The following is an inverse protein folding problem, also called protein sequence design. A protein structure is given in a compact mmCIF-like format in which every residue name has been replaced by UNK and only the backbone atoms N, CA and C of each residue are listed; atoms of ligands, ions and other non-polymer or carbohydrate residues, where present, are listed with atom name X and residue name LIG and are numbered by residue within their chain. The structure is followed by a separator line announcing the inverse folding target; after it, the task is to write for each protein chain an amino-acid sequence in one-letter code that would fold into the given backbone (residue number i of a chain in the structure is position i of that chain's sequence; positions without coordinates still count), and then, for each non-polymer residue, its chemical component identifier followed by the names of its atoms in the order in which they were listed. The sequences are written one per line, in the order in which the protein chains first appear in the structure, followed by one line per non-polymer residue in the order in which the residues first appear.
data_IF_575897023410
#
_entry.id   IF_575897023410
#
_cell.length_a   1.000
_cell.length_b   1.000
_cell.length_c   1.000
_cell.angle_alpha   90.00
_cell.angle_beta   90.00
_cell.angle_gamma   90.00
#
_symmetry.space_group_name_H-M   'P 1'
#
loop_
_entity.id
_entity.type
_entity.pdbx_description
1 polymer ?
#
# COMPACT_ATOMS: atom_id res chain seq x y z
N UNK A 1 2.09 41.40 -46.13
CA UNK A 1 2.83 40.62 -44.73
C UNK A 1 2.18 41.48 -43.70
N UNK A 2 1.56 42.66 -43.64
CA UNK A 2 0.86 43.26 -42.34
C UNK A 2 -0.52 43.09 -42.39
N UNK A 3 -1.69 42.76 -42.91
CA UNK A 3 -2.68 41.95 -42.55
C UNK A 3 -2.63 40.58 -42.36
N UNK A 4 -1.86 39.89 -42.02
CA UNK A 4 -1.77 38.75 -42.23
C UNK A 4 -0.90 38.81 -40.60
N UNK A 5 -0.15 39.28 -40.08
CA UNK A 5 0.00 40.01 -38.63
C UNK A 5 -0.88 40.57 -38.11
N UNK A 6 -1.42 41.17 -38.31
CA UNK A 6 -2.72 41.89 -37.51
C UNK A 6 -4.10 40.50 -37.47
N UNK A 7 -4.40 40.03 -38.63
CA UNK A 7 -5.00 38.75 -38.06
C UNK A 7 -4.04 37.69 -36.88
N UNK A 8 -3.04 37.47 -36.98
CA UNK A 8 -2.38 36.79 -36.12
C UNK A 8 -2.26 37.08 -34.31
N UNK A 9 -2.10 38.84 -34.48
CA UNK A 9 -2.44 39.15 -33.46
C UNK A 9 -3.39 38.94 -32.22
N UNK A 10 -4.36 39.72 -33.42
CA UNK A 10 -5.97 39.16 -32.91
C UNK A 10 -6.30 38.04 -32.57
N UNK A 11 -6.08 36.89 -32.89
CA UNK A 11 -5.97 35.90 -32.94
C UNK A 11 -5.54 34.91 -31.19
N UNK A 12 -4.40 35.81 -31.44
CA UNK A 12 -3.41 35.81 -29.92
C UNK A 12 -4.28 36.31 -28.87
N UNK A 13 -4.55 37.78 -28.81
CA UNK A 13 -5.16 38.41 -28.24
C UNK A 13 -6.47 37.55 -27.44
N UNK A 14 -7.72 37.17 -28.64
CA UNK A 14 -8.67 36.34 -28.45
C UNK A 14 -8.10 35.40 -28.17
N UNK A 15 -7.75 34.43 -28.30
CA UNK A 15 -7.04 33.51 -27.45
C UNK A 15 -6.99 33.69 -26.00
N UNK A 16 -6.19 34.55 -25.81
CA UNK A 16 -5.24 34.58 -24.35
C UNK A 16 -6.42 35.23 -23.56
N UNK A 17 -7.92 36.13 -24.25
CA UNK A 17 -9.00 36.68 -23.15
C UNK A 17 -9.43 35.45 -23.21
N UNK A 18 -9.81 34.54 -23.73
CA UNK A 18 -10.70 33.00 -23.63
C UNK A 18 -9.70 32.24 -22.76
N UNK A 19 -8.79 32.03 -22.87
CA UNK A 19 -7.59 31.62 -21.41
C UNK A 19 -7.68 32.01 -19.82
N UNK A 20 -8.00 33.78 -20.15
CA UNK A 20 -8.13 34.07 -18.83
C UNK A 20 -9.74 34.01 -18.13
N UNK A 21 -10.09 34.05 -18.92
CA UNK A 21 -11.80 33.91 -18.78
C UNK A 21 -11.94 32.14 -18.09
N UNK A 22 -11.47 31.23 -19.01
CA UNK A 22 -11.65 29.95 -18.49
C UNK A 22 -10.99 29.91 -17.30
N UNK A 23 -9.33 29.99 -16.78
CA UNK A 23 -8.32 30.11 -15.40
C UNK A 23 -9.58 31.40 -14.76
N UNK A 24 -10.04 32.30 -14.53
CA UNK A 24 -10.96 32.77 -13.92
C UNK A 24 -12.35 32.19 -12.93
N UNK A 25 -13.39 31.45 -14.86
CA UNK A 25 -14.35 30.87 -14.33
C UNK A 25 -14.04 29.30 -12.70
N UNK A 26 -12.61 28.45 -13.43
CA UNK A 26 -12.49 27.29 -13.09
C UNK A 26 -12.22 27.56 -11.48
N UNK A 27 -11.49 28.43 -11.33
CA UNK A 27 -11.33 29.16 -10.05
C UNK A 27 -12.73 30.08 -9.09
N UNK A 28 -13.88 30.02 -9.55
CA UNK A 28 -14.76 30.65 -8.72
C UNK A 28 -15.84 30.21 -9.04
N UNK A 29 -16.06 29.07 -10.44
CA UNK A 29 -17.48 28.32 -10.76
C UNK A 29 -17.17 26.99 -10.51
N UNK A 30 -17.56 26.39 -9.84
CA UNK A 30 -17.71 24.95 -9.23
C UNK A 30 -18.11 23.81 -11.05
N UNK A 31 -19.14 24.55 -11.27
CA UNK A 31 -19.73 24.01 -12.40
C UNK A 31 -18.82 23.88 -13.56
N UNK A 32 -18.15 24.65 -13.72
CA UNK A 32 -16.68 24.93 -15.03
C UNK A 32 -15.82 24.21 -14.97
N UNK A 33 -15.48 24.24 -13.48
CA UNK A 33 -14.03 23.25 -12.89
C UNK A 33 -15.11 21.62 -13.17
N UNK A 34 -16.12 21.46 -12.92
CA UNK A 34 -16.46 19.70 -12.68
C UNK A 34 -16.38 19.41 -14.22
N UNK A 35 -17.27 20.78 -15.37
CA UNK A 35 -17.43 19.96 -16.87
C UNK A 35 -15.61 19.90 -17.25
N UNK A 36 -14.97 20.78 -17.16
CA UNK A 36 -13.76 20.30 -17.46
C UNK A 36 -12.98 19.35 -17.22
N UNK A 37 -13.49 19.12 -16.05
CA UNK A 37 -12.35 18.05 -14.95
C UNK A 37 -13.01 16.56 -15.52
N UNK A 38 -14.44 16.34 -15.40
CA UNK A 38 -15.21 15.51 -16.67
C UNK A 38 -14.66 14.86 -18.01
N UNK A 39 -14.42 16.22 -18.74
CA UNK A 39 -13.76 16.05 -20.21
C UNK A 39 -12.47 15.36 -20.18
N UNK A 40 -11.52 16.24 -19.39
CA UNK A 40 -10.15 15.54 -19.31
C UNK A 40 -9.72 14.02 -18.66
N UNK A 41 -10.61 13.77 -17.48
CA UNK A 41 -10.82 12.35 -17.41
C UNK A 41 -11.25 11.50 -18.40
N UNK A 42 -11.82 11.86 -18.75
CA UNK A 42 -12.59 11.16 -19.99
C UNK A 42 -11.37 10.82 -21.38
N UNK A 43 -10.85 12.37 -21.56
CA UNK A 43 -9.23 12.49 -22.26
C UNK A 43 -8.24 11.59 -21.41
N UNK A 44 -8.33 11.53 -20.49
CA UNK A 44 -6.97 10.65 -19.84
C UNK A 44 -7.52 9.13 -19.93
N UNK A 45 -8.77 8.38 -20.05
CA UNK A 45 -9.11 7.01 -19.88
C UNK A 45 -9.08 6.71 -20.99
N UNK A 46 -9.31 7.52 -21.95
CA UNK A 46 -9.31 6.53 -24.02
C UNK A 46 -7.63 6.81 -23.75
N UNK A 47 -6.55 7.72 -23.33
CA UNK A 47 -5.79 7.67 -23.74
C UNK A 47 -5.24 6.28 -23.29
N UNK A 48 -5.33 6.25 -21.63
CA UNK A 48 -4.95 4.92 -21.19
C UNK A 48 -5.25 4.12 -21.87
N UNK A 49 -6.44 3.77 -22.10
CA UNK A 49 -7.07 2.63 -23.05
C UNK A 49 -6.21 1.81 -24.19
N UNK A 50 -5.80 3.05 -25.22
CA UNK A 50 -5.18 2.80 -26.04
C UNK A 50 -4.05 2.59 -26.13
N UNK A 51 -3.38 3.10 -25.17
CA UNK A 51 -2.28 2.21 -24.40
C UNK A 51 -2.14 0.81 -24.52
N UNK A 52 -2.88 0.53 -23.32
CA UNK A 52 -3.22 -0.53 -22.62
C UNK A 52 -3.08 -1.72 -23.87
N UNK A 53 -4.00 -1.11 -25.22
CA UNK A 53 -4.11 -2.12 -26.36
C UNK A 53 -2.50 -2.37 -26.96
N UNK A 54 -1.78 -1.24 -27.00
CA UNK A 54 -0.62 -1.58 -27.66
C UNK A 54 0.65 -2.20 -26.60
N UNK A 55 0.04 -2.48 -25.77
CA UNK A 55 1.28 -3.25 -24.74
C UNK A 55 1.85 -4.44 -25.01
N UNK A 56 2.44 -5.09 -25.26
CA UNK A 56 3.08 -6.22 -25.52
C UNK A 56 3.29 -7.13 -24.34
N UNK A 57 1.82 -8.37 -24.66
CA UNK A 57 2.28 -9.27 -23.81
C UNK A 57 3.31 -9.68 -23.39
N UNK A 58 4.70 -9.60 -23.98
CA UNK A 58 5.95 -9.69 -23.33
C UNK A 58 7.00 -9.39 -22.30
N UNK A 59 6.21 -8.25 -21.57
CA UNK A 59 6.73 -6.90 -21.00
C UNK A 59 6.43 -7.29 -19.08
N UNK A 60 5.30 -8.59 -18.89
CA UNK A 60 4.88 -8.80 -18.13
C UNK A 60 5.31 -10.04 -17.16
N UNK A 61 6.30 -11.12 -17.66
CA UNK A 61 6.77 -12.00 -17.06
C UNK A 61 7.53 -12.19 -15.82
N UNK A 62 8.18 -10.56 -15.47
CA UNK A 62 8.87 -10.00 -14.44
C UNK A 62 8.14 -10.52 -12.91
N UNK A 63 7.01 -10.24 -13.07
CA UNK A 63 5.52 -9.74 -11.67
C UNK A 63 4.96 -11.10 -12.08
N UNK A 64 4.63 -11.59 -10.68
CA UNK A 64 3.74 -13.11 -10.69
C UNK A 64 2.79 -12.53 -9.16
N UNK A 65 1.47 -12.61 -9.58
CA UNK A 65 0.42 -12.32 -8.63
C UNK A 65 0.35 -13.08 -7.78
N UNK A 66 -0.07 -14.02 -6.11
CA UNK A 66 0.16 -14.60 -5.54
C UNK A 66 -1.38 -14.68 -5.27
N UNK A 67 -2.65 -14.66 -5.31
CA UNK A 67 -4.24 -14.56 -4.98
C UNK A 67 -4.52 -16.14 -4.13
N UNK A 68 -5.28 -15.01 -2.90
CA UNK A 68 -6.18 -15.80 -2.20
C UNK A 68 -7.48 -16.05 -2.86
N UNK A 69 -7.46 -17.21 -3.35
CA UNK A 69 -8.68 -17.36 -4.20
C UNK A 69 -10.02 -18.23 -3.08
N UNK A 70 -11.00 -18.36 -3.71
CA UNK A 70 -12.34 -18.86 -3.15
C UNK A 70 -11.64 -20.49 -2.67
N UNK A 71 -11.31 -21.10 -3.70
CA UNK A 71 -10.38 -22.50 -3.27
C UNK A 71 -9.80 -22.39 -2.04
N UNK A 72 -9.01 -21.38 -1.83
CA UNK A 72 -7.69 -21.69 -0.50
C UNK A 72 -8.56 -21.00 0.52
N UNK A 73 -9.89 -20.25 0.80
CA UNK A 73 -11.07 -19.82 1.77
C UNK A 73 -11.72 -21.43 2.22
N UNK A 74 -11.85 -22.36 0.82
CA UNK A 74 -12.72 -23.73 0.81
C UNK A 74 -11.94 -24.22 1.67
N UNK A 75 -10.17 -24.35 1.58
CA UNK A 75 -9.73 -25.76 1.89
C UNK A 75 -8.94 -24.97 3.43
N UNK A 76 -8.73 -23.34 3.76
CA UNK A 76 -8.14 -22.81 5.05
C UNK A 76 -9.12 -22.46 5.67
N UNK A 77 -10.14 -22.14 5.27
CA UNK A 77 -11.28 -21.58 5.80
C UNK A 77 -11.23 -20.05 6.27
N UNK A 78 -11.98 -19.61 6.55
CA UNK A 78 -12.44 -18.20 6.58
C UNK A 78 -11.27 -17.38 6.91
N UNK A 79 -10.34 -16.53 5.53
CA UNK A 79 -9.41 -15.78 5.93
C UNK A 79 -8.92 -14.92 6.88
N UNK A 80 -9.88 -14.39 7.52
CA UNK A 80 -9.36 -13.54 8.50
C UNK A 80 -9.36 -14.45 9.71
N UNK A 81 -9.76 -15.74 9.78
CA UNK A 81 -9.30 -16.80 10.87
C UNK A 81 -7.92 -17.26 10.41
N UNK A 82 -7.36 -17.01 9.87
CA UNK A 82 -5.78 -17.51 9.52
C UNK A 82 -5.12 -17.08 10.29
N UNK A 83 -4.11 -18.33 10.82
CA UNK A 83 -3.05 -17.95 11.61
C UNK A 83 -1.95 -16.88 11.35
N UNK A 84 -1.30 -16.00 11.47
CA UNK A 84 0.00 -15.16 10.54
C UNK A 84 1.24 -16.41 10.14
N UNK A 85 1.33 -17.66 11.24
CA UNK A 85 2.36 -18.72 10.75
C UNK A 85 1.64 -18.77 9.07
N UNK A 86 0.80 -18.90 8.87
CA UNK A 86 0.62 -19.39 7.48
C UNK A 86 1.13 -18.41 6.48
N UNK A 87 0.96 -17.06 6.38
CA UNK A 87 1.67 -16.47 5.56
C UNK A 87 3.13 -16.25 6.09
N UNK A 88 3.98 -16.32 6.67
CA UNK A 88 5.50 -17.00 7.48
C UNK A 88 5.92 -18.35 6.27
N UNK A 89 5.13 -19.10 6.63
CA UNK A 89 5.19 -20.26 5.55
C UNK A 89 4.95 -20.31 4.22
N UNK A 90 4.42 -19.08 3.35
CA UNK A 90 4.00 -19.04 2.21
C UNK A 90 5.54 -18.10 1.63
N UNK A 91 6.27 -17.33 2.82
CA UNK A 91 7.30 -16.51 2.65
C UNK A 91 8.29 -17.58 2.49
N UNK A 92 8.32 -18.23 3.31
CA UNK A 92 9.67 -18.98 3.08
C UNK A 92 8.87 -20.18 1.94
N UNK A 93 8.04 -20.23 1.97
CA UNK A 93 8.23 -21.16 0.00
C UNK A 93 8.49 -20.12 -1.04
N UNK A 94 8.03 -19.20 -0.97
CA UNK A 94 8.11 -17.97 -2.25
C UNK A 94 9.58 -17.74 -2.38
N UNK A 95 10.11 -17.68 -1.16
CA UNK A 95 11.78 -16.71 -1.12
C UNK A 95 12.34 -18.08 -1.30
N UNK A 96 12.18 -19.61 -1.41
CA UNK A 96 13.20 -20.40 -1.55
C UNK A 96 13.05 -20.14 -3.37
N UNK A 97 12.33 -19.65 -4.02
CA UNK A 97 12.54 -19.45 -5.67
C UNK A 97 13.18 -18.25 -5.73
N UNK A 98 13.97 -17.70 -5.10
CA UNK A 98 14.71 -16.07 -4.85
C UNK A 98 14.51 -15.28 -5.97
N UNK A 99 13.24 -14.61 -5.52
CA UNK A 99 12.49 -13.53 -5.44
C UNK A 99 12.99 -12.10 -5.44
N UNK A 100 13.38 -11.12 -6.37
CA UNK A 100 13.85 -9.98 -6.04
C UNK A 100 13.14 -9.41 -4.92
N UNK A 101 12.10 -9.18 -4.99
CA UNK A 101 10.61 -8.77 -4.07
C UNK A 101 9.96 -9.78 -4.03
N UNK A 102 9.32 -9.80 -2.44
CA UNK A 102 7.84 -9.83 -2.15
C UNK A 102 7.16 -8.99 -1.59
N UNK A 103 5.98 -9.02 -1.77
CA UNK A 103 5.15 -7.55 -2.01
C UNK A 103 4.38 -8.28 -0.88
N UNK A 104 3.28 -7.53 0.27
CA UNK A 104 2.61 -7.85 0.80
C UNK A 104 1.52 -6.21 1.09
N UNK A 105 0.32 -6.50 -0.11
CA UNK A 105 -0.87 -5.77 -0.55
C UNK A 105 -1.69 -6.04 0.73
N UNK A 106 -1.80 -6.11 1.56
CA UNK A 106 -2.05 -6.50 3.34
C UNK A 106 -1.50 -5.70 4.30
N UNK A 107 -2.97 -5.34 4.96
CA UNK A 107 -2.47 -4.83 6.44
C UNK A 107 -2.66 -6.13 7.60
N UNK A 108 -1.45 -6.25 8.11
CA UNK A 108 -2.17 -6.92 8.84
C UNK A 108 -1.87 -6.37 10.57
N UNK A 109 -3.38 -6.56 11.60
CA UNK A 109 -2.96 -6.59 12.54
C UNK A 109 -2.56 -7.37 13.43
N UNK A 110 -2.17 -7.22 14.66
CA UNK A 110 -1.67 -8.21 15.99
C UNK A 110 -2.34 -9.49 15.96
N UNK A 111 -1.85 -10.68 15.72
CA UNK A 111 -2.34 -11.75 15.82
C UNK A 111 -3.00 -11.81 17.82
N UNK A 112 -4.30 -12.11 17.88
CA UNK A 112 -4.40 -12.32 19.31
C UNK A 112 -5.33 -13.49 19.70
N UNK A 113 -5.18 -14.13 18.00
CA UNK A 113 -5.84 -15.99 18.39
C UNK A 113 -4.78 -16.73 19.26
N UNK A 114 -3.84 -16.50 18.94
CA UNK A 114 -2.55 -17.43 19.63
C UNK A 114 -2.54 -17.46 20.98
N UNK A 115 -2.91 -19.18 21.28
CA UNK A 115 -3.44 -19.20 23.12
C UNK A 115 -2.12 -19.84 23.84
N UNK A 116 -0.91 -18.91 24.29
CA UNK A 116 0.22 -19.12 25.13
C UNK A 116 -0.29 -19.72 26.22
N UNK A 117 -1.50 -19.31 26.79
CA UNK A 117 -1.65 -20.32 28.11
C UNK A 117 -1.99 -22.13 27.57
N UNK A 118 -2.68 -22.53 26.49
CA UNK A 118 -2.57 -23.28 26.46
C UNK A 118 -1.06 -24.29 26.03
N UNK A 119 -0.17 -23.50 25.38
CA UNK A 119 0.96 -23.77 25.01
C UNK A 119 2.09 -24.52 26.57
N UNK A 120 1.72 -23.15 27.12
CA UNK A 120 2.75 -23.18 28.42
C UNK A 120 1.55 -24.39 29.30
N UNK A 121 0.66 -25.03 29.44
CA UNK A 121 -0.59 -26.24 30.11
C UNK A 121 0.15 -27.31 29.42
N UNK A 122 0.16 -27.30 28.46
CA UNK A 122 0.41 -28.47 27.52
C UNK A 122 2.07 -29.10 27.44
N UNK A 123 3.46 -28.31 27.71
CA UNK A 123 4.81 -27.63 28.25
C UNK A 123 5.10 -28.43 29.47
N UNK A 124 3.95 -28.15 30.24
CA UNK A 124 4.42 -28.23 31.91
C UNK A 124 3.97 -29.33 32.83
N UNK A 125 3.57 -30.36 31.74
CA UNK A 125 3.27 -31.58 32.73
C UNK A 125 4.01 -32.88 32.07
N UNK A 126 4.98 -33.46 33.08
CA UNK A 126 5.48 -34.52 32.66
C UNK A 126 5.11 -35.97 33.37
N UNK A 127 4.25 -35.99 32.47
CA UNK A 127 3.31 -37.60 32.50
C UNK A 127 4.07 -38.36 31.35
N UNK A 128 3.85 -40.07 31.54
CA UNK A 128 3.78 -40.93 29.97
C UNK A 128 3.30 -40.63 28.66
N UNK A 129 1.92 -39.47 28.68
CA UNK A 129 1.73 -39.22 27.56
C UNK A 129 2.57 -38.13 27.32
N UNK A 130 3.96 -38.08 27.19
CA UNK A 130 4.20 -36.73 26.71
C UNK A 130 4.92 -36.68 25.37
N UNK A 131 4.92 -37.76 25.03
CA UNK A 131 5.25 -38.09 23.31
C UNK A 131 3.79 -37.53 22.59
N UNK A 132 3.00 -37.95 22.66
CA UNK A 132 1.89 -37.41 21.90
C UNK A 132 1.46 -36.09 22.07
N UNK A 133 1.47 -35.40 23.35
CA UNK A 133 1.31 -34.24 23.61
C UNK A 133 2.39 -33.30 23.11
N UNK A 134 3.52 -33.80 23.46
CA UNK A 134 4.94 -32.85 22.45
C UNK A 134 4.55 -33.10 21.19
N UNK A 135 4.47 -34.05 20.44
CA UNK A 135 3.86 -34.34 19.41
C UNK A 135 2.90 -33.07 18.55
N UNK A 136 1.50 -33.07 18.96
CA UNK A 136 0.43 -32.14 19.02
C UNK A 136 0.75 -30.88 19.59
N UNK A 137 1.69 -30.06 20.67
CA UNK A 137 1.96 -28.79 20.65
C UNK A 137 3.32 -28.51 20.08
N UNK A 138 3.68 -29.37 19.35
CA UNK A 138 4.94 -28.91 18.18
C UNK A 138 4.61 -28.96 16.82
N UNK A 139 3.60 -29.58 16.83
CA UNK A 139 2.59 -29.51 15.41
C UNK A 139 1.64 -28.36 15.55
N UNK A 140 0.62 -27.44 16.46
CA UNK A 140 0.48 -26.36 16.58
C UNK A 140 1.26 -25.84 16.78
N UNK A 141 2.55 -25.32 17.27
CA UNK A 141 3.72 -24.64 17.68
C UNK A 141 4.04 -24.03 15.83
N UNK A 142 3.93 -25.34 15.07
CA UNK A 142 4.14 -25.07 14.09
C UNK A 142 3.07 -24.01 12.58
N UNK A 143 2.25 -25.18 13.21
CA UNK A 143 0.83 -23.95 11.90
C UNK A 143 0.75 -22.96 12.64
N UNK A 144 0.67 -22.35 14.02
CA UNK A 144 -0.42 -21.35 14.48
C UNK A 144 0.55 -20.07 14.89
N UNK A 145 2.15 -20.61 15.33
CA UNK A 145 2.98 -19.58 16.14
C UNK A 145 3.10 -18.38 15.28
N UNK A 146 2.58 -16.96 15.63
CA UNK A 146 2.40 -15.91 15.03
C UNK A 146 3.96 -15.40 14.78
N UNK A 147 5.03 -15.71 15.62
CA UNK A 147 6.12 -15.29 15.41
C UNK A 147 6.92 -15.57 14.10
N UNK A 148 6.76 -17.05 13.56
CA UNK A 148 7.37 -17.25 12.49
C UNK A 148 7.30 -16.36 11.44
N UNK A 149 5.80 -15.53 11.03
CA UNK A 149 5.47 -14.78 10.17
C UNK A 149 6.46 -13.67 10.42
N UNK A 150 6.97 -13.11 11.03
CA UNK A 150 8.10 -11.99 12.00
C UNK A 150 9.10 -12.76 10.79
N UNK A 151 9.68 -14.00 12.14
CA UNK A 151 11.10 -14.36 11.42
C UNK A 151 10.97 -14.47 10.24
N UNK A 152 10.07 -15.23 9.31
CA UNK A 152 10.35 -15.66 7.99
C UNK A 152 10.27 -13.78 6.93
N UNK A 153 9.67 -13.07 7.69
CA UNK A 153 9.67 -11.48 6.71
C UNK A 153 11.32 -11.11 6.94
N UNK A 154 11.90 -11.23 8.43
CA UNK A 154 13.56 -11.19 8.49
C UNK A 154 14.17 -11.82 7.77
N UNK A 155 14.50 -13.03 8.28
CA UNK A 155 15.43 -14.40 7.39
C UNK A 155 15.45 -13.51 6.04
N UNK A 156 14.31 -13.64 5.22
CA UNK A 156 13.91 -13.59 3.71
C UNK A 156 14.87 -12.24 3.06
N UNK A 157 14.88 -11.38 4.10
CA UNK A 157 15.31 -9.81 3.57
C UNK A 157 14.90 -9.23 1.89
N UNK A 158 13.57 -10.07 1.76
CA UNK A 158 12.87 -9.45 0.36
C UNK A 158 11.67 -9.00 0.58
N UNK A 159 10.97 -9.05 1.83
CA UNK A 159 9.55 -9.32 2.29
C UNK A 159 9.18 -7.56 2.15
N UNK A 160 8.19 -6.40 1.69
CA UNK A 160 7.70 -5.33 1.76
C UNK A 160 6.35 -5.15 1.94
N UNK A 161 5.74 -4.95 3.14
CA UNK A 161 4.87 -4.34 3.88
C UNK A 161 4.43 -3.14 3.25
N UNK A 162 2.69 -3.32 3.60
CA UNK A 162 1.99 -2.24 3.69
C UNK A 162 1.58 -1.48 4.46
N UNK A 163 1.28 0.02 4.74
CA UNK A 163 1.30 0.62 5.34
C UNK A 163 0.20 1.88 4.60
N UNK A 164 -0.68 2.05 5.32
CA UNK A 164 -2.08 3.15 5.05
C UNK A 164 -2.33 4.19 5.94
N UNK A 165 -2.25 5.01 5.53
CA UNK A 165 -2.16 6.99 5.94
C UNK A 165 -3.88 7.43 5.86
N UNK A 166 -3.86 7.85 6.96
CA UNK A 166 -5.46 8.47 6.61
C UNK A 166 -5.12 9.99 5.83
N UNK A 167 -5.61 9.92 4.27
CA UNK A 167 -5.74 11.53 3.98
C UNK A 167 -7.47 11.88 4.33
N UNK A 168 -7.06 13.15 4.25
CA UNK A 168 -8.41 14.30 4.61
C UNK A 168 -9.72 13.61 5.23
N UNK A 169 -9.48 12.61 6.57
CA UNK A 169 -10.54 11.92 6.96
C UNK A 169 -11.69 10.77 6.31
N UNK A 170 -11.01 10.57 4.98
CA UNK A 170 -11.94 9.42 4.18
C UNK A 170 -11.90 8.20 4.79
N UNK A 171 -10.88 7.40 5.62
CA UNK A 171 -10.50 6.34 6.17
C UNK A 171 -11.11 6.43 7.13
N UNK A 172 -12.18 5.22 7.90
CA UNK A 172 -12.88 5.43 9.00
C UNK A 172 -12.35 3.86 9.69
N UNK A 173 -10.67 4.11 9.70
CA UNK A 173 -10.22 3.30 10.33
C UNK A 173 -10.70 2.66 12.26
N UNK A 174 -10.69 1.90 12.75
CA UNK A 174 -11.13 1.43 14.13
C UNK A 174 -9.61 2.12 14.78
N UNK A 175 -8.34 1.49 14.45
CA UNK A 175 -7.21 1.64 15.05
C UNK A 175 -6.06 2.78 14.19
N UNK A 176 -6.28 4.20 14.90
CA UNK A 176 -5.50 5.04 13.84
C UNK A 176 -4.14 5.82 15.02
N UNK A 177 -3.27 5.81 14.79
CA UNK A 177 -1.81 6.74 15.30
C UNK A 177 -1.54 7.81 15.15
N UNK A 178 -1.17 8.66 16.08
CA UNK A 178 -1.52 9.77 15.32
C UNK A 178 0.35 10.26 15.39
N UNK A 179 0.82 8.76 15.67
CA UNK A 179 2.53 8.83 15.79
C UNK A 179 2.87 7.34 15.32
N UNK A 180 4.23 7.60 14.86
CA UNK A 180 5.00 6.39 14.73
C UNK A 180 5.07 5.79 15.68
N UNK A 181 5.62 4.46 15.39
CA UNK A 181 5.59 3.41 16.82
C UNK A 181 7.16 3.59 16.38
N UNK A 182 7.60 2.48 17.66
CA UNK A 182 8.93 2.74 17.52
C UNK A 182 9.78 1.60 15.98
N UNK A 183 10.66 1.82 15.54
CA UNK A 183 10.72 1.06 14.67
C UNK A 183 10.28 1.35 13.34
N UNK A 184 9.63 2.32 13.10
CA UNK A 184 8.51 2.55 11.27
C UNK A 184 9.57 3.57 11.55
N UNK A 185 10.37 4.70 11.75
CA UNK A 185 11.11 5.56 11.20
C UNK A 185 12.33 5.14 11.05
N UNK A 186 12.86 3.69 10.66
CA UNK A 186 14.38 3.03 9.98
C UNK A 186 14.31 4.08 8.98
N UNK A 187 15.83 4.62 8.84
CA UNK A 187 15.98 5.51 8.20
C UNK A 187 15.67 5.08 5.94
N UNK A 188 15.85 3.45 6.09
CA UNK A 188 16.08 2.83 5.28
C UNK A 188 14.20 2.20 4.61
N UNK A 189 13.20 2.91 5.59
CA UNK A 189 11.99 3.51 5.15
C UNK A 189 11.47 3.97 4.60
N UNK A 190 12.28 5.60 4.86
CA UNK A 190 12.21 7.09 5.09
C UNK A 190 12.59 7.83 3.35
N UNK A 191 12.08 8.45 3.10
CA UNK A 191 12.47 9.30 1.87
C UNK A 191 13.00 10.50 2.64
N UNK A 192 14.25 11.12 2.36
CA UNK A 192 14.63 12.31 2.14
C UNK A 192 14.65 13.61 1.64
N UNK A 193 13.33 14.12 1.82
CA UNK A 193 13.08 15.36 1.16
C UNK A 193 13.03 16.81 2.04
N UNK A 194 13.46 18.01 1.30
CA UNK A 194 13.59 19.56 1.90
C UNK A 194 11.57 19.38 2.43
N UNK A 195 11.47 20.11 3.63
CA UNK A 195 10.36 20.72 4.33
C UNK A 195 9.18 20.90 3.16
N UNK A 196 9.71 22.12 1.95
CA UNK A 196 9.16 22.33 1.41
C UNK A 196 8.63 21.78 -0.13
N UNK A 197 9.31 21.02 -0.49
CA UNK A 197 8.91 19.41 -1.50
C UNK A 197 8.24 18.81 -0.79
N UNK A 198 8.46 17.92 0.50
CA UNK A 198 7.51 17.18 1.02
C UNK A 198 6.27 17.63 1.38
N UNK A 199 6.08 18.82 1.98
CA UNK A 199 4.62 19.20 2.19
C UNK A 199 3.81 20.04 0.47
N UNK A 200 4.38 19.43 -0.68
CA UNK A 200 3.88 19.49 -2.01
C UNK A 200 3.20 17.63 -2.39
N UNK A 201 3.45 16.77 -0.92
CA UNK A 201 3.19 15.62 -1.26
C UNK A 201 1.87 15.13 -0.62
N UNK A 202 0.66 13.78 -1.08
CA UNK A 202 -0.39 13.88 -0.41
C UNK A 202 0.23 13.84 1.31
N UNK A 203 -0.64 14.21 1.94
CA UNK A 203 -0.48 14.32 3.75
C UNK A 203 -1.34 13.31 4.31
N UNK A 204 -0.68 12.43 4.85
CA UNK A 204 -1.49 12.03 5.89
C UNK A 204 -1.09 12.72 7.39
N UNK A 205 -2.62 12.30 8.12
CA UNK A 205 -2.36 13.07 9.27
C UNK A 205 -2.61 11.81 10.36
N UNK A 206 -2.33 10.78 9.90
CA UNK A 206 -2.96 9.53 11.23
C UNK A 206 -2.71 7.83 9.74
N UNK A 207 -1.40 7.06 10.79
CA UNK A 207 -1.54 5.88 10.12
C UNK A 207 -2.16 4.46 10.86
N UNK A 208 -2.62 4.38 9.79
CA UNK A 208 -3.86 2.56 10.35
C UNK A 208 -2.87 2.05 11.85
N UNK A 209 -3.28 1.21 12.31
CA UNK A 209 -2.43 0.34 13.26
C UNK A 209 -2.27 -1.22 12.67
N UNK A 210 -0.50 -0.93 12.19
CA UNK A 210 -0.20 -2.26 11.73
C UNK A 210 0.54 -3.22 12.70
N UNK A 211 0.84 -4.38 12.71
CA UNK A 211 2.00 -5.38 12.91
C UNK A 211 2.81 -4.75 13.24
N UNK A 212 3.75 -4.55 14.25
CA UNK A 212 4.95 -3.48 14.41
C UNK A 212 6.24 -4.53 14.27
N UNK A 213 6.02 -5.37 14.65
CA UNK A 213 7.03 -6.31 14.48
C UNK A 213 7.40 -6.60 13.36
N UNK A 214 6.10 -6.75 12.02
CA UNK A 214 6.23 -7.05 10.72
C UNK A 214 7.19 -6.43 10.48
N UNK A 215 6.51 -4.63 10.45
CA UNK A 215 6.83 -3.63 9.71
C UNK A 215 8.44 -3.67 10.02
N UNK A 216 9.05 -4.12 11.25
CA UNK A 216 10.54 -3.74 11.78
C UNK A 216 11.10 -4.98 11.01
N UNK A 217 10.53 -5.93 10.93
CA UNK A 217 11.22 -6.99 10.48
C UNK A 217 11.40 -6.83 9.12
N UNK A 218 10.40 -6.04 8.21
CA UNK A 218 10.62 -6.00 6.35
C UNK A 218 11.86 -5.52 6.35
N UNK A 219 11.91 -5.88 4.96
CA UNK A 219 13.19 -5.52 3.80
C UNK A 219 12.72 -3.66 4.13
N UNK A 220 12.06 -3.08 3.75
CA UNK A 220 11.18 -2.11 3.82
C UNK A 220 9.43 -1.72 4.12
N UNK A 221 9.28 -0.70 4.32
CA UNK A 221 7.52 -0.97 4.52
C UNK A 221 7.58 0.29 3.05
N UNK A 222 6.36 0.55 2.73
CA UNK A 222 5.36 1.52 1.78
C UNK A 222 4.25 2.13 1.84
N UNK A 223 3.53 2.79 1.53
CA UNK A 223 1.99 3.33 1.26
C UNK A 223 1.46 2.41 -0.11
N UNK A 224 0.05 1.92 0.54
CA UNK A 224 -0.51 1.35 0.01
C UNK A 224 -1.88 2.24 -0.64
N UNK A 225 -1.91 3.36 0.01
CA UNK A 225 -2.50 4.84 -0.62
C UNK A 225 -2.89 4.60 -2.03
N UNK A 226 -3.93 4.93 -2.44
CA UNK A 226 -4.23 5.11 -3.91
C UNK A 226 -5.56 6.01 -3.92
N UNK A 227 -5.57 7.39 -3.40
CA UNK A 227 -6.19 8.42 -4.16
C UNK A 227 -7.24 8.09 -4.84
N UNK A 228 -8.78 8.48 -5.11
CA UNK A 228 -9.66 8.26 -6.00
C UNK A 228 -10.03 9.57 -6.29
N UNK A 229 -9.42 9.92 -7.60
CA UNK A 229 -10.24 11.13 -8.27
C UNK A 229 -11.86 11.59 -7.76
N UNK A 230 -12.18 12.48 -7.97
CA UNK A 230 -13.78 13.47 -7.35
C UNK A 230 -14.92 12.26 -8.47
N UNK A 231 -14.89 11.50 -9.30
CA UNK A 231 -15.35 10.77 -9.96
C UNK A 231 -15.27 9.33 -9.32
N UNK A 232 -14.58 9.12 -8.56
CA UNK A 232 -14.53 7.40 -7.59
C UNK A 232 -13.20 6.56 -8.32
N UNK A 233 -12.38 7.01 -9.33
CA UNK A 233 -11.67 6.12 -10.24
C UNK A 233 -10.47 6.86 -10.16
N UNK A 234 -9.52 5.73 -9.51
CA UNK A 234 -8.11 6.06 -9.49
C UNK A 234 -7.51 5.71 -10.79
N UNK A 235 -6.71 7.06 -11.16
CA UNK A 235 -6.05 7.16 -12.17
C UNK A 235 -4.29 7.72 -12.22
N UNK A 236 -3.81 8.31 -10.87
CA UNK A 236 -2.86 8.32 -10.20
C UNK A 236 -2.20 7.75 -9.03
N UNK A 237 -1.24 7.37 -8.75
CA UNK A 237 -0.39 6.89 -7.56
C UNK A 237 0.42 7.93 -7.64
N UNK A 238 0.34 7.89 -6.29
CA UNK A 238 1.07 9.33 -5.71
C UNK A 238 2.64 8.07 -5.54
N UNK A 239 3.52 9.06 -5.73
CA UNK A 239 4.95 8.30 -5.60
C UNK A 239 5.37 8.31 -3.74
N UNK A 240 4.81 9.02 -2.73
CA UNK A 240 5.10 9.18 -1.46
C UNK A 240 3.85 9.89 -0.94
N UNK A 241 4.23 9.87 0.49
CA UNK A 241 3.17 10.22 1.44
C UNK A 241 3.92 11.05 2.03
N UNK A 242 3.11 12.43 2.76
CA UNK A 242 3.91 12.99 4.23
C UNK A 242 3.25 13.03 5.23
N UNK A 243 3.85 12.14 5.84
CA UNK A 243 3.25 11.72 7.39
C UNK A 243 3.28 13.16 7.81
N UNK A 244 2.36 13.88 8.56
CA UNK A 244 2.95 15.46 9.12
C UNK A 244 3.20 15.73 10.57
N UNK A 245 2.78 14.64 11.11
CA UNK A 245 2.95 14.34 12.45
C UNK A 245 4.91 14.12 12.83
N UNK A 246 5.18 13.21 12.43
CA UNK A 246 6.88 13.26 12.34
C UNK A 246 7.53 14.08 11.76
N UNK A 247 6.76 14.99 10.37
CA UNK A 247 7.30 15.08 9.14
C UNK A 247 8.48 14.38 8.40
N UNK A 248 7.80 12.82 8.31
CA UNK A 248 8.66 12.11 7.77
C UNK A 248 7.74 11.74 6.05
N UNK A 249 9.30 11.26 5.48
CA UNK A 249 8.02 11.19 4.01
C UNK A 249 8.14 9.38 3.90
N UNK A 250 7.07 8.92 3.84
CA UNK A 250 7.12 7.06 3.28
C UNK A 250 6.93 6.93 1.78
N UNK A 251 7.62 6.25 0.81
CA UNK A 251 7.49 5.53 -0.03
C UNK A 251 6.03 4.91 -0.88
N UNK A 252 6.12 4.57 -1.61
CA UNK A 252 4.71 4.02 -2.04
C UNK A 252 4.93 2.73 -1.89
N UNK A 253 4.09 1.73 -1.95
CA UNK A 253 4.67 0.77 -1.87
C UNK A 253 5.92 -0.10 -3.07
N UNK A 254 5.32 0.01 -4.01
CA UNK A 254 5.64 0.00 -5.37
C UNK A 254 6.93 0.51 -5.39
N UNK A 255 6.97 1.93 -4.77
CA UNK A 255 8.94 2.36 -4.86
C UNK A 255 9.39 2.18 -3.95
N UNK A 256 8.69 1.56 -2.93
CA UNK A 256 9.51 0.80 -1.83
C UNK A 256 10.51 -0.26 -2.10
N UNK A 257 9.47 -1.14 -2.78
CA UNK A 257 10.41 -2.25 -3.81
C UNK A 257 11.23 -2.44 -4.74
#
# INVERSE_FOLDING_TARGET
MNDLLKRLGIGVLIGLAVAIVVALGTQKISFIKELLDGYEFRSYDSRMRANVDNVEEASIDSVVIIDIEQNSIEGLGNYNDWPHAYHGQLIDVVTSGNPKALIFDIIFDPENTFNYDLVNALTSESTPQEEYLSQVTEQYLVSNDPSRFVLSTYESQKVYHALVFELEDTLNFQHKMDSEPEGYDRPDHLIHLPLDQAQRLPIGDRLTNTHMDLISAAKRAGSANFPQDEDGIIRRAPTAIYFEGPKHVYPTLVLAA
#
